data_IF_910256206571
#
_entry.id   IF_910256206571
#
_cell.length_a   1.000
_cell.length_b   1.000
_cell.length_c   1.000
_cell.angle_alpha   90.00
_cell.angle_beta   90.00
_cell.angle_gamma   90.00
#
_symmetry.space_group_name_H-M   'P 1'
#
loop_
_entity.id
_entity.type
_entity.pdbx_description
1 polymer ?
#
# COMPACT_ATOMS: atom_id res chain seq x y z
N UNK A 1 51.64 12.79 20.45
CA UNK A 1 53.13 11.34 20.50
C UNK A 1 52.73 10.65 21.30
N UNK A 2 52.76 9.43 21.42
CA UNK A 2 52.38 8.36 20.08
C UNK A 2 52.37 6.97 20.94
N UNK A 3 51.47 6.35 20.32
CA UNK A 3 51.32 4.63 20.02
C UNK A 3 51.73 3.94 21.04
N UNK A 4 51.37 2.63 21.52
CA UNK A 4 51.34 1.32 20.61
C UNK A 4 50.92 0.50 21.32
N UNK A 5 49.95 -0.22 20.86
CA UNK A 5 49.80 -2.01 20.57
C UNK A 5 50.11 -2.55 22.05
N UNK A 6 49.42 -3.84 21.71
CA UNK A 6 49.71 -5.17 22.43
C UNK A 6 48.70 -6.16 22.02
N UNK A 7 49.23 -7.09 20.58
CA UNK A 7 48.60 -8.21 20.72
C UNK A 7 49.05 -9.14 21.69
N UNK A 8 47.99 -10.22 22.08
CA UNK A 8 48.57 -11.39 21.92
C UNK A 8 47.02 -12.51 22.39
N UNK A 9 46.73 -13.72 21.77
CA UNK A 9 46.04 -14.84 21.29
C UNK A 9 46.21 -15.99 22.62
N UNK A 10 45.58 -17.18 22.85
CA UNK A 10 44.82 -17.69 22.37
C UNK A 10 43.80 -18.73 23.08
N UNK A 11 42.65 -18.99 22.78
CA UNK A 11 42.18 -20.33 23.94
C UNK A 11 40.59 -20.82 23.24
N UNK A 12 40.36 -21.69 22.09
CA UNK A 12 39.87 -23.13 22.05
C UNK A 12 38.75 -23.00 22.84
N UNK A 13 37.07 -23.25 22.85
CA UNK A 13 36.71 -24.03 21.88
C UNK A 13 35.41 -23.74 21.99
N UNK A 14 34.63 -23.85 20.77
CA UNK A 14 33.46 -25.24 20.36
C UNK A 14 33.13 -25.47 18.86
N UNK A 15 33.60 -25.86 18.12
CA UNK A 15 32.77 -26.51 16.92
C UNK A 15 31.34 -26.80 16.92
N UNK A 16 30.46 -26.02 16.04
CA UNK A 16 29.89 -27.04 15.28
C UNK A 16 29.02 -25.98 14.54
N UNK A 17 29.21 -26.00 12.78
CA UNK A 17 28.65 -26.87 11.85
C UNK A 17 27.28 -26.10 11.31
N UNK A 18 27.65 -25.18 10.49
CA UNK A 18 27.04 -24.49 9.43
C UNK A 18 27.59 -24.52 8.25
N UNK A 19 27.89 -25.13 7.38
CA UNK A 19 28.35 -25.47 5.68
C UNK A 19 27.24 -23.95 5.49
N UNK A 20 28.91 -23.04 5.03
CA UNK A 20 28.44 -22.13 4.08
C UNK A 20 28.74 -22.55 2.45
N UNK A 21 27.88 -22.92 2.19
CA UNK A 21 27.25 -23.09 0.99
C UNK A 21 27.36 -21.89 -0.32
N UNK A 22 28.42 -21.02 -0.03
CA UNK A 22 28.22 -19.65 -0.86
C UNK A 22 28.27 -19.83 -2.38
N UNK A 23 26.72 -20.40 -2.78
CA UNK A 23 26.30 -19.78 -4.14
C UNK A 23 24.55 -19.69 -4.51
N UNK A 24 24.21 -19.14 -3.31
CA UNK A 24 22.54 -18.81 -3.97
C UNK A 24 22.41 -16.73 -4.21
N UNK A 25 22.23 -16.48 -5.40
CA UNK A 25 21.89 -15.49 -5.82
C UNK A 25 20.87 -15.03 -4.64
N UNK A 26 22.09 -13.61 -3.98
CA UNK A 26 20.98 -13.24 -3.02
C UNK A 26 19.71 -12.29 -3.31
N UNK A 27 18.45 -12.50 -3.66
CA UNK A 27 17.15 -11.30 -4.74
C UNK A 27 17.68 -10.11 -4.07
N UNK A 28 17.76 -9.04 -4.95
CA UNK A 28 17.67 -7.80 -3.97
C UNK A 28 16.70 -7.46 -3.47
N UNK A 29 16.91 -6.84 -2.51
CA UNK A 29 16.09 -6.30 -1.46
C UNK A 29 14.57 -5.41 -2.19
N UNK A 30 14.79 -4.80 -3.51
CA UNK A 30 13.53 -4.32 -4.27
C UNK A 30 12.89 -5.52 -5.00
N UNK A 31 13.35 -6.32 -5.13
CA UNK A 31 12.56 -7.55 -5.72
C UNK A 31 11.78 -8.50 -5.10
N UNK A 32 12.12 -8.44 -3.48
CA UNK A 32 11.20 -9.01 -2.63
C UNK A 32 9.89 -7.94 -1.75
N UNK A 33 10.32 -6.47 -2.03
CA UNK A 33 9.19 -5.42 -1.68
C UNK A 33 8.22 -5.63 -2.53
N UNK A 34 8.50 -5.93 -4.32
CA UNK A 34 7.56 -6.19 -5.29
C UNK A 34 6.81 -7.25 -5.32
N UNK A 35 7.36 -8.66 -4.90
CA UNK A 35 7.01 -9.35 -4.73
C UNK A 35 5.48 -9.62 -3.82
N UNK A 36 6.23 -8.63 -1.92
CA UNK A 36 5.22 -8.68 -1.39
C UNK A 36 3.94 -7.88 -1.71
N UNK A 37 4.39 -6.96 -2.03
CA UNK A 37 3.14 -6.09 -2.65
C UNK A 37 2.27 -6.89 -4.00
N UNK A 38 3.00 -7.12 -5.04
CA UNK A 38 2.35 -8.25 -5.86
C UNK A 38 1.14 -9.65 -5.14
N UNK A 39 2.03 -10.28 -4.32
CA UNK A 39 1.29 -11.47 -3.75
C UNK A 39 0.07 -10.98 -2.61
N UNK A 40 0.55 -9.68 -2.44
CA UNK A 40 -1.29 -8.95 -1.67
C UNK A 40 -1.72 -8.78 -2.18
N UNK A 41 -2.06 -8.15 -3.52
CA UNK A 41 -2.95 -7.76 -5.15
C UNK A 41 -3.22 -9.48 -5.79
N UNK A 42 -2.42 -10.38 -6.08
CA UNK A 42 -3.08 -11.23 -6.39
C UNK A 42 -3.87 -12.54 -5.47
N UNK A 43 -3.51 -12.17 -3.70
CA UNK A 43 -4.59 -12.65 -2.79
C UNK A 43 -5.89 -12.58 -3.31
N UNK A 44 -6.57 -12.45 -3.56
CA UNK A 44 -8.05 -13.15 -3.67
C UNK A 44 -8.61 -13.36 -2.44
N UNK A 45 -8.15 -12.83 -1.49
CA UNK A 45 -9.55 -13.13 -0.16
C UNK A 45 -10.53 -12.50 -0.96
N UNK A 46 -11.58 -14.25 -0.64
CA UNK A 46 -12.93 -14.20 -0.71
C UNK A 46 -12.93 -13.90 0.28
N UNK A 47 -13.31 -12.29 -0.01
CA UNK A 47 -14.08 -11.09 1.03
C UNK A 47 -15.27 -11.65 0.81
N UNK A 48 -15.95 -12.93 1.46
CA UNK A 48 -17.71 -13.26 1.76
C UNK A 48 -18.41 -11.84 2.24
N UNK A 49 -18.35 -10.64 1.52
CA UNK A 49 -19.37 -9.59 1.81
C UNK A 49 -20.34 -10.61 1.22
N UNK A 50 -21.34 -10.72 2.48
CA UNK A 50 -22.91 -11.05 2.39
C UNK A 50 -23.63 -10.55 1.92
N UNK A 51 -23.37 -9.44 0.57
CA UNK A 51 -24.22 -8.43 -0.35
C UNK A 51 -25.30 -9.55 -0.91
N UNK A 52 -26.83 -9.78 0.03
CA UNK A 52 -27.51 -9.99 -0.92
C UNK A 52 -27.74 -9.38 -2.17
N UNK A 53 -27.57 -10.22 -3.60
CA UNK A 53 -27.73 -9.48 -4.48
C UNK A 53 -29.05 -8.81 -5.07
N UNK A 54 -29.32 -8.43 -4.79
CA UNK A 54 -30.69 -7.39 -5.27
C UNK A 54 -30.03 -6.52 -6.53
N UNK A 55 -29.36 -6.97 -7.46
CA UNK A 55 -29.33 -5.98 -8.95
C UNK A 55 -29.02 -6.88 -9.74
N UNK A 56 -29.12 -6.54 -11.21
CA UNK A 56 -28.83 -7.44 -11.95
C UNK A 56 -27.35 -7.57 -12.78
N UNK A 57 -26.95 -8.72 -12.91
CA UNK A 57 -25.73 -9.04 -13.33
C UNK A 57 -25.35 -8.67 -14.87
N UNK A 58 -24.95 -7.95 -15.03
CA UNK A 58 -23.88 -7.42 -16.58
C UNK A 58 -22.99 -6.61 -16.43
N UNK A 59 -21.94 -6.58 -17.48
CA UNK A 59 -20.76 -5.49 -17.03
C UNK A 59 -20.39 -5.21 -15.77
N UNK A 60 -18.94 -5.49 -15.31
CA UNK A 60 -17.78 -5.05 -14.34
C UNK A 60 -18.31 -3.35 -13.97
N UNK A 61 -19.21 -3.61 -12.84
CA UNK A 61 -18.89 -2.18 -12.55
C UNK A 61 -18.06 -1.46 -11.53
N UNK A 62 -17.54 -0.65 -12.68
CA UNK A 62 -16.32 0.08 -11.94
C UNK A 62 -16.96 1.07 -11.51
N UNK A 63 -16.63 1.74 -9.74
CA UNK A 63 -17.37 2.44 -9.43
C UNK A 63 -16.23 3.74 -8.87
N UNK A 64 -17.34 4.64 -8.85
CA UNK A 64 -16.13 6.09 -8.55
C UNK A 64 -16.36 6.16 -6.62
N UNK A 65 -14.96 6.29 -6.14
CA UNK A 65 -14.85 6.18 -4.79
C UNK A 65 -14.29 7.71 -4.14
N UNK A 66 -14.84 7.94 -3.06
CA UNK A 66 -14.78 9.26 -2.58
C UNK A 66 -13.61 8.72 -0.98
N UNK A 67 -12.38 9.60 -0.99
CA UNK A 67 -11.73 8.94 -0.14
C UNK A 67 -11.65 10.54 0.79
N UNK A 68 -12.41 10.47 2.45
CA UNK A 68 -12.45 11.82 3.05
C UNK A 68 -10.97 11.45 4.45
N UNK A 69 -10.40 12.74 4.37
CA UNK A 69 -9.29 12.87 5.01
C UNK A 69 -8.35 13.67 4.05
N UNK A 70 -6.86 14.22 4.83
CA UNK A 70 -5.57 14.64 4.41
C UNK A 70 -4.48 14.09 4.50
N UNK A 71 -4.56 12.57 5.50
CA UNK A 71 -3.20 12.00 6.19
C UNK A 71 -2.76 11.17 5.33
N UNK A 72 -1.51 10.92 5.31
CA UNK A 72 -1.00 9.61 4.46
C UNK A 72 -1.36 8.04 4.17
N UNK A 73 -2.22 8.03 5.52
CA UNK A 73 -2.99 6.69 5.24
C UNK A 73 -4.17 6.98 4.02
N UNK A 74 -4.85 8.13 3.83
CA UNK A 74 -6.02 8.53 2.54
C UNK A 74 -5.13 8.13 1.26
N UNK A 75 -4.05 8.99 1.17
CA UNK A 75 -2.96 8.93 0.25
C UNK A 75 -2.72 7.36 0.06
N UNK A 76 -2.02 6.50 1.00
CA UNK A 76 -2.11 5.10 0.56
C UNK A 76 -3.06 4.64 0.24
N UNK A 77 -4.69 4.91 0.54
CA UNK A 77 -5.81 4.28 -0.09
C UNK A 77 -5.96 4.62 -1.73
N UNK A 78 -6.13 5.71 -1.86
CA UNK A 78 -6.09 6.22 -2.87
C UNK A 78 -4.97 5.56 -3.98
N UNK A 79 -3.93 5.40 -3.59
CA UNK A 79 -3.09 4.64 -4.80
C UNK A 79 -3.51 3.37 -4.92
N UNK A 80 -4.02 2.53 -3.56
CA UNK A 80 -4.41 1.01 -3.88
C UNK A 80 -5.87 0.84 -5.08
N UNK A 81 -6.45 1.61 -4.68
CA UNK A 81 -7.98 2.18 -5.38
C UNK A 81 -7.43 2.35 -6.85
N UNK A 82 -6.55 3.24 -7.12
CA UNK A 82 -6.23 3.59 -9.01
C UNK A 82 -5.61 2.60 -9.35
N UNK A 83 -4.85 1.43 -8.66
CA UNK A 83 -4.63 0.26 -9.25
C UNK A 83 -5.95 -1.04 -9.16
N UNK A 84 -7.12 -0.76 -8.64
CA UNK A 84 -7.84 -1.48 -8.85
C UNK A 84 -8.75 -1.65 -10.29
N UNK A 85 -9.33 -2.56 -10.27
CA UNK A 85 -10.05 -3.05 -11.55
C UNK A 85 -11.76 -2.73 -11.40
N UNK A 86 -11.78 -2.88 -10.34
CA UNK A 86 -13.27 -2.21 -9.46
C UNK A 86 -13.29 -1.22 -9.48
N UNK A 87 -11.99 -0.10 -9.53
CA UNK A 87 -12.24 1.58 -9.49
C UNK A 87 -12.12 2.25 -10.77
N UNK A 88 -13.15 2.89 -10.70
CA UNK A 88 -12.67 4.15 -12.47
C UNK A 88 -12.44 4.97 -12.06
N UNK A 89 -12.32 5.75 -10.76
CA UNK A 89 -11.71 7.20 -10.83
C UNK A 89 -11.96 6.93 -8.45
N UNK A 90 -10.94 7.58 -8.10
CA UNK A 90 -10.80 8.40 -7.17
C UNK A 90 -11.21 9.42 -6.64
N UNK A 91 -11.83 10.05 -5.97
CA UNK A 91 -12.04 11.22 -5.61
C UNK A 91 -11.34 11.22 -3.98
N UNK A 92 -11.02 12.85 -3.75
CA UNK A 92 -10.08 12.78 -2.15
C UNK A 92 -10.77 14.26 -1.67
N UNK A 93 -11.23 14.24 -0.61
CA UNK A 93 -11.10 15.59 0.62
C UNK A 93 -11.54 15.74 1.73
N UNK A 94 -10.29 16.28 2.00
CA UNK A 94 -9.66 17.81 1.48
C UNK A 94 -8.62 17.45 0.58
N UNK A 95 -8.05 16.21 1.43
CA UNK A 95 -6.80 15.54 0.26
C UNK A 95 -5.77 16.37 0.87
N UNK A 96 -4.22 16.14 0.32
CA UNK A 96 -3.20 16.40 0.70
C UNK A 96 -2.51 17.02 -0.61
N UNK A 97 -1.60 17.67 -0.75
CA UNK A 97 -0.44 18.42 -2.04
C UNK A 97 0.09 16.98 -2.61
N UNK A 98 0.13 15.97 -2.02
CA UNK A 98 0.85 14.80 -2.73
C UNK A 98 0.28 13.91 -3.27
N UNK A 99 -1.64 13.59 -3.21
CA UNK A 99 -2.51 13.03 -3.84
C UNK A 99 -2.57 13.35 -5.30
N UNK A 100 -2.57 14.91 -5.36
CA UNK A 100 -2.49 14.93 -6.59
C UNK A 100 -1.67 14.99 -7.47
N UNK A 101 -0.42 15.58 -7.25
CA UNK A 101 1.52 15.02 -7.39
C UNK A 101 1.51 14.01 -7.60
N UNK A 102 1.01 12.81 -6.93
CA UNK A 102 1.51 11.85 -7.63
C UNK A 102 0.16 10.36 -8.54
N UNK A 103 -0.63 11.76 -8.98
CA UNK A 103 -1.78 11.71 -9.92
C UNK A 103 -2.65 10.26 -9.34
N UNK A 104 -2.94 10.12 -8.30
CA UNK A 104 -3.44 9.22 -7.52
C UNK A 104 -5.10 9.03 -7.29
N UNK A 105 -5.43 10.52 -7.19
CA UNK A 105 -6.93 10.61 -6.94
C UNK A 105 -6.96 12.20 -7.61
N UNK A 106 -8.12 12.72 -7.57
CA UNK A 106 -8.98 14.40 -8.20
C UNK A 106 -9.07 14.47 -6.62
N UNK A 107 -8.76 16.06 -6.35
CA UNK A 107 -9.07 16.33 -5.32
C UNK A 107 -10.00 17.44 -4.97
N UNK A 108 -11.12 17.48 -4.04
CA UNK A 108 -12.25 18.28 -3.89
C UNK A 108 -11.87 19.30 -3.17
N UNK A 109 -11.34 20.27 -2.58
CA UNK A 109 -11.00 21.20 -1.69
C UNK A 109 -12.04 21.30 -0.89
N UNK A 110 -13.25 21.76 -1.84
CA UNK A 110 -14.28 22.96 -1.07
C UNK A 110 -15.44 22.22 -0.64
N UNK A 111 -15.74 20.74 -0.94
CA UNK A 111 -16.59 19.75 0.20
C UNK A 111 -15.98 19.85 1.58
N UNK A 112 -17.11 20.43 1.92
CA UNK A 112 -17.37 20.25 3.59
C UNK A 112 -17.03 18.83 3.84
N UNK A 113 -16.72 18.03 4.73
CA UNK A 113 -16.81 17.17 5.17
C UNK A 113 -17.61 16.30 6.23
N UNK A 114 -17.77 17.58 7.11
CA UNK A 114 -18.67 17.94 8.30
C UNK A 114 -19.78 17.71 7.78
N UNK A 115 -20.28 18.42 7.14
CA UNK A 115 -21.87 18.52 6.78
C UNK A 115 -21.76 17.14 6.00
N UNK A 116 -22.53 16.19 6.45
CA UNK A 116 -23.22 14.91 6.02
C UNK A 116 -24.04 14.65 4.70
N UNK A 117 -24.87 16.00 4.88
CA UNK A 117 -25.36 16.42 3.70
C UNK A 117 -24.78 17.09 2.29
N UNK A 118 -23.85 18.05 2.61
CA UNK A 118 -22.70 18.31 1.64
C UNK A 118 -22.25 16.88 0.72
N UNK A 119 -21.88 15.76 1.67
CA UNK A 119 -20.81 15.17 1.52
C UNK A 119 -21.89 13.86 -0.06
N UNK A 120 -23.15 13.18 1.01
CA UNK A 120 -24.61 12.72 0.19
C UNK A 120 -25.19 13.06 -0.71
N UNK A 121 -25.06 14.60 -1.12
CA UNK A 121 -25.35 15.35 -1.67
C UNK A 121 -24.08 15.47 -3.03
N UNK A 122 -23.35 15.43 -3.00
CA UNK A 122 -22.08 14.99 -3.63
C UNK A 122 -22.03 13.86 -4.65
N UNK A 123 -22.30 12.55 -3.55
CA UNK A 123 -22.18 11.15 -4.09
C UNK A 123 -23.61 10.70 -5.04
N UNK A 124 -24.21 11.50 -4.91
CA UNK A 124 -25.59 11.28 -5.48
C UNK A 124 -25.44 11.85 -7.20
N UNK A 125 -24.26 12.81 -7.27
CA UNK A 125 -24.18 13.36 -8.93
C UNK A 125 -23.51 12.53 -9.61
#
# INVERSE_FOLDING_TARGET
MSLCTSNLHPSSSSTNLFSNNNNSPKPSLNSLCRQLWLRCVTLESELSISVSPGGNGGAEERGIVLVIGTGGREHALCHALKRSPSCNYVLCTPGNPGIPSSGDATCVPDLDVSDSSAVISFCRK
#
